data_IF_085118734962
#
_entry.id   IF_085118734962
#
_cell.length_a   1.000
_cell.length_b   1.000
_cell.length_c   1.000
_cell.angle_alpha   90.00
_cell.angle_beta   90.00
_cell.angle_gamma   90.00
#
_symmetry.space_group_name_H-M   'P 1'
#
loop_
_entity.id
_entity.type
_entity.pdbx_description
1 polymer ?
#
# COMPACT_ATOMS: atom_id res chain seq x y z
N UNK A 1 -32.50 -20.50 -15.40
CA UNK A 1 -32.85 -19.64 -14.13
C UNK A 1 -32.39 -20.27 -13.19
N UNK A 2 -31.10 -18.82 -12.76
CA UNK A 2 -30.34 -18.88 -11.67
C UNK A 2 -31.40 -17.81 -10.55
N UNK A 3 -32.06 -18.80 -9.05
CA UNK A 3 -32.33 -17.65 -8.35
C UNK A 3 -31.15 -17.32 -7.35
N UNK A 4 -31.48 -16.12 -7.07
CA UNK A 4 -30.82 -15.55 -6.02
C UNK A 4 -31.54 -16.06 -4.59
N UNK A 5 -29.94 -16.08 -4.28
CA UNK A 5 -30.16 -16.26 -2.28
C UNK A 5 -29.50 -15.17 -2.31
N UNK A 6 -30.38 -13.95 -1.47
CA UNK A 6 -29.03 -13.06 -0.54
C UNK A 6 -29.12 -13.79 1.25
N UNK A 7 -27.65 -13.15 1.32
CA UNK A 7 -27.13 -13.13 2.59
C UNK A 7 -27.51 -13.99 3.25
N UNK A 8 -26.41 -14.98 3.53
CA UNK A 8 -25.55 -14.91 5.24
C UNK A 8 -24.16 -14.86 5.27
N UNK A 9 -23.19 -13.90 6.02
CA UNK A 9 -21.90 -13.95 6.28
C UNK A 9 -21.18 -15.40 6.46
N UNK A 10 -20.76 -15.69 6.00
CA UNK A 10 -19.72 -17.28 5.95
C UNK A 10 -18.68 -17.33 4.98
N UNK A 11 -17.04 -17.37 5.80
CA UNK A 11 -16.04 -17.75 5.58
C UNK A 11 -15.60 -18.10 3.92
N UNK A 12 -14.69 -18.04 3.92
CA UNK A 12 -13.42 -19.20 3.29
C UNK A 12 -13.78 -19.87 1.60
N UNK A 13 -14.15 -19.47 0.66
CA UNK A 13 -14.48 -20.07 -0.69
C UNK A 13 -12.92 -19.97 -1.13
N UNK A 14 -11.84 -21.24 -0.88
CA UNK A 14 -10.90 -21.81 -1.50
C UNK A 14 -11.49 -21.76 -2.41
N UNK A 15 -10.59 -21.72 -3.58
CA UNK A 15 -10.84 -22.14 -5.38
C UNK A 15 -9.68 -22.78 -5.21
N UNK A 16 -9.76 -24.48 -5.08
CA UNK A 16 -8.91 -25.42 -5.60
C UNK A 16 -8.59 -25.49 -6.85
N UNK A 17 -7.71 -25.51 -7.38
CA UNK A 17 -7.23 -26.37 -8.48
C UNK A 17 -6.03 -27.05 -8.14
N UNK A 18 -5.82 -27.80 -9.00
CA UNK A 18 -5.00 -29.20 -8.34
C UNK A 18 -3.61 -28.76 -8.87
N UNK A 19 -2.76 -28.33 -8.14
CA UNK A 19 -0.92 -28.96 -8.20
C UNK A 19 -0.23 -27.84 -6.96
N UNK A 20 0.26 -28.20 -5.96
CA UNK A 20 1.27 -27.46 -5.24
C UNK A 20 0.69 -26.44 -3.97
N UNK A 21 1.38 -27.26 -3.01
CA UNK A 21 2.07 -26.82 -1.59
C UNK A 21 0.99 -25.61 -0.84
N UNK A 22 0.77 -25.50 0.20
CA UNK A 22 0.37 -25.51 1.31
C UNK A 22 1.06 -24.60 2.30
N UNK A 23 2.58 -23.92 1.59
CA UNK A 23 3.25 -23.23 2.58
C UNK A 23 2.76 -21.16 2.32
N UNK A 24 2.01 -21.21 1.37
CA UNK A 24 1.60 -20.37 0.21
C UNK A 24 0.65 -19.32 1.25
N UNK A 25 -0.57 -19.91 0.90
CA UNK A 25 -1.58 -18.76 1.63
C UNK A 25 -1.55 -17.68 2.92
N UNK A 26 -0.84 -18.05 3.49
CA UNK A 26 -0.72 -17.26 4.76
C UNK A 26 0.44 -16.20 4.24
N UNK A 27 1.26 -15.97 3.71
CA UNK A 27 1.33 -14.94 2.96
C UNK A 27 0.63 -14.38 2.03
N UNK A 28 0.32 -14.85 1.45
CA UNK A 28 -0.65 -14.23 0.48
C UNK A 28 -1.98 -13.53 1.12
N UNK A 29 -2.50 -14.13 1.85
CA UNK A 29 -3.56 -13.54 2.93
C UNK A 29 -2.72 -12.23 3.32
N UNK A 30 -2.02 -12.43 4.36
CA UNK A 30 -0.91 -11.32 4.83
C UNK A 30 -0.79 -10.05 3.89
N UNK A 31 0.11 -10.89 3.08
CA UNK A 31 0.10 -9.64 2.03
C UNK A 31 -1.28 -8.41 1.66
N UNK A 32 -2.08 -9.70 1.14
CA UNK A 32 -3.71 -8.93 0.26
C UNK A 32 -4.20 -7.86 1.82
N UNK A 33 -4.14 -8.45 2.84
CA UNK A 33 -4.37 -7.67 4.81
C UNK A 33 -3.40 -5.91 4.33
N UNK A 34 -2.09 -6.34 3.72
CA UNK A 34 -1.33 -5.42 3.57
C UNK A 34 -1.86 -4.18 2.45
N UNK A 35 -2.21 -4.82 1.83
CA UNK A 35 -2.20 -3.96 0.33
C UNK A 35 -3.93 -3.52 0.43
N UNK A 36 -5.26 -3.91 1.21
CA UNK A 36 -6.05 -2.86 2.08
C UNK A 36 -5.68 -2.38 2.79
N UNK A 37 -4.85 -2.38 3.56
CA UNK A 37 -4.22 -1.76 4.43
C UNK A 37 -3.83 0.03 4.04
N UNK A 38 -3.22 -0.23 2.97
CA UNK A 38 -2.44 0.83 2.06
C UNK A 38 -3.21 2.05 1.42
N UNK A 39 -4.43 1.09 0.75
CA UNK A 39 -5.34 1.65 0.23
C UNK A 39 -6.13 2.41 1.70
N UNK A 40 -6.52 1.99 2.47
CA UNK A 40 -7.38 2.87 3.63
C UNK A 40 -6.22 4.05 4.11
N UNK A 41 -4.85 3.67 4.00
CA UNK A 41 -4.50 4.87 4.23
C UNK A 41 -4.24 5.71 3.28
N UNK A 42 -3.85 5.30 2.20
CA UNK A 42 -4.37 6.28 1.01
C UNK A 42 -5.50 7.25 1.28
N UNK A 43 -6.51 6.73 1.01
CA UNK A 43 -7.92 6.84 1.06
C UNK A 43 -7.96 8.17 2.08
N UNK A 44 -7.64 7.83 3.71
CA UNK A 44 -7.44 8.66 4.84
C UNK A 44 -6.41 9.97 4.26
N UNK A 45 -5.57 9.89 3.78
CA UNK A 45 -4.22 10.90 3.54
C UNK A 45 -4.82 11.62 2.54
N UNK A 46 -5.82 10.97 1.81
CA UNK A 46 -5.92 11.89 0.66
C UNK A 46 -7.41 13.20 1.03
N UNK A 47 -8.17 12.16 2.13
CA UNK A 47 -9.39 13.05 2.84
C UNK A 47 -8.93 14.16 3.70
N UNK A 48 -7.82 13.52 3.94
CA UNK A 48 -7.09 14.96 5.06
C UNK A 48 -6.68 16.18 4.22
N UNK A 49 -5.47 16.06 3.18
CA UNK A 49 -4.94 16.73 2.47
C UNK A 49 -5.24 16.53 1.13
N UNK A 50 -6.35 15.96 0.68
CA UNK A 50 -6.74 16.43 -0.63
C UNK A 50 -5.86 15.89 -1.57
N UNK A 51 -6.02 16.12 -2.83
CA UNK A 51 -4.83 15.94 -4.13
C UNK A 51 -3.68 16.11 -3.90
N UNK A 52 -2.78 16.41 -2.83
CA UNK A 52 -1.68 16.87 -2.46
C UNK A 52 -0.91 17.03 -3.05
N UNK A 53 -0.99 15.19 -3.72
CA UNK A 53 0.54 14.56 -4.35
C UNK A 53 0.51 15.05 -5.56
N UNK A 54 -0.34 15.09 -6.32
CA UNK A 54 -0.59 15.16 -8.17
C UNK A 54 -0.32 16.72 -7.85
N UNK A 55 -0.92 17.94 -6.89
CA UNK A 55 -0.51 18.93 -7.30
C UNK A 55 1.16 19.41 -7.55
N UNK A 56 1.70 18.55 -5.91
CA UNK A 56 3.44 18.78 -6.68
C UNK A 56 3.58 18.32 -7.16
N UNK A 57 3.64 16.77 -7.84
CA UNK A 57 4.10 15.93 -8.74
C UNK A 57 3.80 16.80 -10.10
N UNK A 58 2.69 17.46 -10.39
CA UNK A 58 2.66 18.70 -11.56
C UNK A 58 3.89 19.45 -11.45
N UNK A 59 3.79 19.89 -10.23
CA UNK A 59 4.85 21.21 -10.30
C UNK A 59 6.30 20.38 -10.54
N UNK A 60 6.80 19.45 -9.53
CA UNK A 60 7.63 18.63 -9.65
C UNK A 60 7.46 16.66 -10.36
N UNK A 61 8.15 17.04 -11.66
CA UNK A 61 7.39 15.66 -12.26
C UNK A 61 7.98 14.35 -11.36
N UNK A 62 9.20 14.69 -10.98
CA UNK A 62 10.27 13.44 -9.81
C UNK A 62 9.86 13.68 -8.33
N UNK A 63 8.91 14.01 -7.97
CA UNK A 63 8.60 13.97 -6.40
C UNK A 63 8.81 13.22 -6.08
N UNK A 64 8.00 11.96 -6.32
CA UNK A 64 7.89 10.77 -5.76
C UNK A 64 9.50 10.20 -5.38
N UNK A 65 10.58 10.22 -6.53
CA UNK A 65 11.85 10.14 -6.18
C UNK A 65 12.53 10.59 -4.49
N UNK A 66 11.64 11.79 -4.38
CA UNK A 66 12.29 13.07 -3.31
C UNK A 66 11.92 12.00 -2.02
N UNK A 67 10.29 12.12 -2.04
CA UNK A 67 10.06 11.39 -0.64
C UNK A 67 10.52 9.38 -0.91
N UNK A 68 10.44 8.87 -1.63
CA UNK A 68 11.51 7.54 -1.38
C UNK A 68 12.49 7.80 -0.92
N UNK A 69 13.46 8.46 -0.93
CA UNK A 69 15.18 8.69 -0.58
C UNK A 69 14.78 9.46 0.86
N UNK A 70 14.04 10.27 0.96
CA UNK A 70 13.48 10.34 2.62
C UNK A 70 12.85 9.72 3.25
N UNK A 71 12.32 8.63 2.77
CA UNK A 71 12.31 7.21 3.69
C UNK A 71 12.83 6.60 3.59
N UNK A 72 13.65 6.20 2.70
CA UNK A 72 15.05 5.13 2.53
C UNK A 72 16.02 5.75 3.86
N UNK A 73 16.25 7.17 3.72
CA UNK A 73 17.24 7.92 5.08
C UNK A 73 16.96 7.19 6.09
N UNK A 74 15.21 7.32 6.50
CA UNK A 74 14.78 7.22 7.68
C UNK A 74 14.59 5.74 8.01
N UNK A 75 14.55 4.84 6.92
CA UNK A 75 14.94 3.12 6.99
C UNK A 75 16.11 2.94 7.59
N UNK A 76 16.85 3.65 6.88
CA UNK A 76 18.52 3.24 7.19
C UNK A 76 19.03 4.21 8.94
N UNK A 77 18.37 4.99 9.24
CA UNK A 77 18.60 5.31 10.27
C UNK A 77 17.95 4.91 11.38
N UNK A 78 16.45 4.09 11.24
CA UNK A 78 16.13 3.25 12.26
C UNK A 78 16.61 2.03 12.33
N UNK A 79 17.24 1.26 11.02
CA UNK A 79 17.96 0.28 11.11
C UNK A 79 19.82 0.06 12.01
N UNK A 80 20.29 1.26 12.15
CA UNK A 80 21.16 1.76 12.54
C UNK A 80 21.38 1.72 14.35
N UNK A 81 20.10 1.70 14.75
CA UNK A 81 19.38 2.25 16.20
C UNK A 81 20.00 3.37 16.52
N UNK A 82 20.03 4.33 15.52
CA UNK A 82 20.40 5.58 16.02
C UNK A 82 18.87 5.84 16.38
N UNK A 83 18.42 6.51 17.76
CA UNK A 83 17.02 6.87 18.72
C UNK A 83 16.62 8.02 17.51
N UNK A 84 15.82 7.93 16.82
CA UNK A 84 14.88 8.23 15.98
C UNK A 84 14.23 9.35 16.96
N UNK A 85 14.18 10.55 16.79
CA UNK A 85 13.27 11.87 17.48
C UNK A 85 11.67 11.44 17.11
N UNK A 86 11.63 10.79 16.06
CA UNK A 86 10.41 10.64 15.35
C UNK A 86 9.84 9.08 15.74
N UNK A 87 8.36 9.16 16.32
CA UNK A 87 7.52 7.67 17.03
C UNK A 87 7.22 7.17 16.37
N UNK A 88 7.56 7.01 14.41
CA UNK A 88 6.88 5.81 13.43
C UNK A 88 7.71 4.87 13.89
N UNK A 89 7.57 3.47 13.46
CA UNK A 89 8.16 2.24 13.25
C UNK A 89 8.94 1.84 11.33
N UNK A 90 9.61 0.85 11.79
CA UNK A 90 10.56 0.33 10.66
C UNK A 90 9.45 0.14 9.69
N UNK A 91 7.91 -0.72 10.11
CA UNK A 91 7.06 -1.32 9.47
C UNK A 91 6.61 -0.03 8.58
N UNK A 92 5.97 1.03 9.25
CA UNK A 92 5.17 2.12 8.70
C UNK A 92 5.91 2.73 7.69
N UNK A 93 7.45 3.13 8.00
CA UNK A 93 8.53 3.44 7.03
C UNK A 93 8.67 2.53 5.29
N UNK A 94 7.89 1.51 5.70
CA UNK A 94 8.19 0.78 4.62
C UNK A 94 6.77 0.49 4.13
N UNK A 95 5.67 1.01 4.44
CA UNK A 95 4.32 0.88 3.79
C UNK A 95 4.29 2.12 3.19
N UNK A 96 5.18 3.49 3.50
CA UNK A 96 4.92 5.01 2.85
C UNK A 96 5.73 4.61 1.92
N UNK A 97 6.78 3.83 1.85
CA UNK A 97 7.34 3.86 0.47
C UNK A 97 6.95 3.02 -0.21
N UNK A 98 6.11 1.57 0.39
CA UNK A 98 4.73 0.88 -0.93
C UNK A 98 3.71 1.55 -1.48
N UNK A 99 3.06 2.86 -0.49
CA UNK A 99 2.23 3.72 -1.06
C UNK A 99 3.11 4.64 -1.86
N UNK A 100 3.87 5.07 -1.59
CA UNK A 100 4.00 6.12 -2.85
C UNK A 100 4.45 5.45 -3.99
N UNK A 101 5.37 4.26 -4.02
CA UNK A 101 5.36 3.69 -5.58
C UNK A 101 4.02 3.86 -6.18
N UNK A 102 2.98 3.10 -5.65
CA UNK A 102 1.04 2.92 -5.38
C UNK A 102 1.20 4.39 -6.60
N UNK A 103 1.27 4.93 -5.61
CA UNK A 103 0.25 6.63 -6.01
C UNK A 103 0.93 7.27 -7.19
N UNK A 104 2.43 6.52 -7.75
CA UNK A 104 3.09 7.40 -8.50
C UNK A 104 2.29 6.69 -10.12
N UNK A 105 2.49 5.33 -9.90
CA UNK A 105 1.69 4.56 -10.80
C UNK A 105 0.28 4.35 -11.01
N UNK A 106 -0.43 5.02 -10.04
CA UNK A 106 -2.04 6.02 -9.95
C UNK A 106 -2.13 6.50 -11.01
N UNK A 107 -1.15 7.87 -10.52
CA UNK A 107 -1.04 9.24 -11.58
C UNK A 107 -0.50 8.66 -12.85
N UNK A 108 0.59 8.00 -13.16
CA UNK A 108 1.05 7.53 -14.54
C UNK A 108 -0.49 6.62 -15.35
N UNK A 109 -1.21 5.81 -14.79
CA UNK A 109 -2.56 5.66 -15.22
C UNK A 109 -3.53 6.17 -15.71
N UNK A 110 -3.74 7.21 -14.55
CA UNK A 110 -4.69 8.50 -14.66
C UNK A 110 -4.41 9.62 -15.89
N UNK A 111 -3.29 9.54 -16.39
CA UNK A 111 -2.46 10.63 -17.16
C UNK A 111 -2.36 9.71 -18.79
N UNK A 112 -2.42 8.16 -18.98
CA UNK A 112 -2.86 7.68 -20.19
C UNK A 112 -4.23 7.42 -20.35
N UNK A 113 -5.16 7.80 -19.67
CA UNK A 113 -6.77 7.76 -19.84
C UNK A 113 -7.53 8.83 -20.15
#
# INVERSE_FOLDING_TARGET
MIEFVEDSEEADNVYVDNNYTYVDNDKIRLHEGICKSLNHMYRAKNADYGDSFTKVREEYPNVVLIHLMEKIERLKTIDKNMTTKVDESREDTLKDIANYCIMELVEMQMENK
#
